data_IF_458448907279
#
_entry.id   IF_458448907279
#
_cell.length_a   1.000
_cell.length_b   1.000
_cell.length_c   1.000
_cell.angle_alpha   90.00
_cell.angle_beta   90.00
_cell.angle_gamma   90.00
#
_symmetry.space_group_name_H-M   'P 1'
#
loop_
_entity.id
_entity.type
_entity.pdbx_description
1 polymer ?
#
# COMPACT_ATOMS: atom_id res chain seq x y z
N UNK A 1 9.12 1.55 -16.26
CA UNK A 1 7.68 2.27 -15.70
C UNK A 1 8.08 3.74 -14.86
N UNK A 2 7.61 4.29 -15.69
CA UNK A 2 7.87 5.79 -15.04
C UNK A 2 6.73 5.85 -13.94
N UNK A 3 6.95 5.90 -12.69
CA UNK A 3 5.65 6.38 -11.85
C UNK A 3 5.74 7.55 -11.07
N UNK A 4 5.44 8.72 -11.41
CA UNK A 4 5.02 9.95 -11.32
C UNK A 4 4.36 10.32 -9.70
N UNK A 5 4.35 10.55 -8.62
CA UNK A 5 3.96 10.08 -7.60
C UNK A 5 4.34 11.71 -6.59
N UNK A 6 2.64 12.52 -5.82
CA UNK A 6 3.17 13.45 -5.31
C UNK A 6 2.88 12.95 -4.14
N UNK A 7 4.15 14.17 -3.64
CA UNK A 7 3.85 13.67 -1.98
C UNK A 7 3.51 14.31 -1.18
N UNK A 8 2.73 14.05 -0.08
CA UNK A 8 1.97 14.67 1.54
C UNK A 8 2.44 13.78 2.52
N UNK A 9 2.09 14.58 3.75
CA UNK A 9 2.87 13.79 4.65
C UNK A 9 2.18 12.83 5.31
N UNK A 10 2.35 12.04 6.34
CA UNK A 10 2.37 10.44 7.08
C UNK A 10 1.15 10.75 7.72
N UNK A 11 0.16 10.93 7.06
CA UNK A 11 -1.21 10.00 8.35
C UNK A 11 -1.54 8.96 7.79
N UNK A 12 -1.21 8.25 7.77
CA UNK A 12 -2.06 6.26 7.28
C UNK A 12 -3.43 6.79 7.50
N UNK A 13 -4.30 6.48 6.44
CA UNK A 13 -5.24 5.99 6.35
C UNK A 13 -5.30 5.03 5.32
N UNK A 14 -6.72 4.07 5.59
CA UNK A 14 -7.17 3.25 4.38
C UNK A 14 -7.62 3.74 3.28
N UNK A 15 -6.61 2.98 2.25
CA UNK A 15 -6.75 3.26 0.33
C UNK A 15 -5.14 4.19 0.30
N UNK A 16 -4.65 3.64 1.03
CA UNK A 16 -3.15 3.95 0.15
C UNK A 16 -2.12 3.17 -0.39
N UNK A 17 -1.47 3.59 -1.07
CA UNK A 17 -0.81 3.36 -2.32
C UNK A 17 0.68 3.13 -1.52
N UNK A 18 1.25 2.03 -1.75
CA UNK A 18 2.42 2.10 -1.18
C UNK A 18 3.86 1.38 -2.14
N UNK A 19 4.85 2.05 -2.44
CA UNK A 19 5.67 2.01 -3.09
C UNK A 19 7.25 1.17 -2.48
N UNK A 20 7.67 0.18 -3.22
CA UNK A 20 8.41 -0.43 -2.21
C UNK A 20 9.95 -0.27 -3.44
N UNK A 21 11.23 -0.99 -2.82
CA UNK A 21 12.40 -0.57 -3.36
C UNK A 21 12.25 -1.54 -4.57
N UNK A 22 11.79 -2.11 -4.93
CA UNK A 22 12.27 -3.17 -6.13
C UNK A 22 10.91 -2.96 -6.86
N UNK A 23 10.49 -1.16 -7.23
CA UNK A 23 9.64 -1.08 -8.02
C UNK A 23 8.34 -2.34 -8.20
N UNK A 24 7.98 -2.24 -6.82
CA UNK A 24 6.73 -3.46 -6.84
C UNK A 24 5.74 -1.78 -5.79
N UNK A 25 4.50 -2.07 -6.31
CA UNK A 25 3.32 -1.50 -5.81
C UNK A 25 2.42 -2.25 -4.78
N UNK A 26 1.90 -1.84 -3.96
CA UNK A 26 0.85 -2.33 -3.17
C UNK A 26 -0.10 -1.39 -2.76
N UNK A 27 -0.44 -1.33 -2.24
CA UNK A 27 -2.37 -1.40 -1.68
C UNK A 27 -2.98 -1.74 -0.27
N UNK A 28 -2.90 -0.73 0.54
CA UNK A 28 -3.85 -1.12 2.08
C UNK A 28 -5.35 -0.97 1.51
N UNK A 29 -6.03 -1.67 1.62
CA UNK A 29 -7.48 -1.47 1.53
C UNK A 29 -8.34 -1.91 2.63
N UNK A 30 -9.37 -0.62 3.04
CA UNK A 30 -10.16 -1.01 4.29
C UNK A 30 -11.46 -1.77 3.90
N UNK A 31 -12.10 -2.79 4.31
CA UNK A 31 -13.28 -3.31 4.02
C UNK A 31 -14.09 -3.43 5.45
N UNK A 32 -14.87 -2.22 5.91
CA UNK A 32 -15.03 -2.25 6.98
C UNK A 32 -16.09 -3.03 7.18
N UNK A 33 -16.85 -4.20 7.17
CA UNK A 33 -17.26 -4.97 7.00
C UNK A 33 -17.03 -6.40 7.21
N UNK A 34 -15.81 -6.40 7.51
CA UNK A 34 -15.16 -7.80 7.26
C UNK A 34 -14.13 -7.96 8.88
N UNK A 35 -14.26 -9.02 9.43
CA UNK A 35 -13.41 -9.23 10.91
C UNK A 35 -12.14 -8.70 10.67
N UNK A 36 -11.26 -8.61 9.55
CA UNK A 36 -10.33 -8.33 9.32
C UNK A 36 -9.88 -6.87 7.87
N UNK A 37 -10.49 -6.04 8.67
CA UNK A 37 -10.85 -4.72 8.30
C UNK A 37 -9.66 -4.17 6.80
N UNK A 38 -8.29 -4.93 7.15
CA UNK A 38 -7.33 -4.32 6.66
C UNK A 38 -6.89 -5.02 5.47
N UNK A 39 -6.85 -5.01 4.10
CA UNK A 39 -5.64 -6.06 3.50
C UNK A 39 -4.82 -5.07 2.72
N UNK A 40 -4.17 -5.69 2.75
CA UNK A 40 -2.83 -5.47 2.11
C UNK A 40 -2.63 -6.37 0.56
N UNK A 41 -2.74 -6.12 -0.60
CA UNK A 41 -2.62 -6.49 -1.81
C UNK A 41 -1.25 -5.76 -2.05
N UNK A 42 -0.40 -6.99 -3.14
CA UNK A 42 0.31 -6.61 -3.91
C UNK A 42 -0.45 -6.25 -5.64
N UNK A 43 -0.39 -5.20 -6.43
CA UNK A 43 -0.75 -4.85 -7.51
C UNK A 43 0.08 -5.52 -8.58
N UNK A 44 1.21 -5.66 -8.85
CA UNK A 44 2.07 -6.40 -9.00
C UNK A 44 1.27 -7.82 -10.32
N UNK A 45 1.53 -8.28 -8.92
CA UNK A 45 0.85 -9.90 -9.63
C UNK A 45 -0.99 -9.52 -9.00
N UNK A 46 -1.85 -8.79 -8.35
CA UNK A 46 -3.08 -8.75 -7.86
C UNK A 46 -2.81 -10.22 -6.92
N UNK A 47 -2.16 -10.32 -5.35
CA UNK A 47 -2.08 -11.21 -4.60
C UNK A 47 -2.66 -10.59 -3.14
N UNK A 48 -3.65 -10.85 -2.38
CA UNK A 48 -3.62 -10.98 -0.98
C UNK A 48 -2.07 -11.17 -0.29
N UNK A 49 -1.34 -10.29 0.20
CA UNK A 49 -0.42 -10.73 0.89
C UNK A 49 -0.78 -10.96 2.49
N UNK A 50 -1.66 -9.97 3.34
CA UNK A 50 -1.96 -10.06 4.39
C UNK A 50 -3.22 -9.57 4.48
N UNK A 51 -3.85 -9.95 5.93
CA UNK A 51 -4.86 -9.38 6.47
C UNK A 51 -4.80 -8.87 7.99
N UNK A 52 -5.42 -7.65 8.36
CA UNK A 52 -5.34 -6.91 9.93
C UNK A 52 -6.27 -6.71 10.42
N UNK A 53 -6.73 -6.91 11.65
CA UNK A 53 -7.33 -6.35 12.87
C UNK A 53 -7.68 -4.62 12.82
N UNK A 54 -5.74 -4.38 12.55
CA UNK A 54 -6.23 -2.43 12.87
C UNK A 54 -5.06 -2.00 11.69
N UNK A 55 -5.09 -0.76 11.41
CA UNK A 55 -4.30 -0.52 10.46
C UNK A 55 -2.97 -0.39 10.67
N UNK A 56 -1.96 -1.08 9.90
CA UNK A 56 -0.69 -2.13 10.04
C UNK A 56 -0.01 -0.59 9.98
N UNK A 57 1.21 -1.30 10.73
CA UNK A 57 2.30 0.31 11.20
C UNK A 57 3.80 -0.28 9.81
N UNK A 58 4.57 0.39 9.24
CA UNK A 58 5.11 0.18 8.23
C UNK A 58 6.45 -0.40 8.53
N UNK A 59 6.18 -1.00 9.69
CA UNK A 59 7.52 -1.84 10.01
C UNK A 59 6.85 -3.54 9.67
N UNK A 60 5.34 -3.77 10.29
CA UNK A 60 4.89 -4.69 9.75
C UNK A 60 4.42 -5.07 8.30
N UNK A 61 4.13 -4.33 7.60
CA UNK A 61 4.06 -3.97 5.84
C UNK A 61 5.30 -4.40 5.58
N UNK A 62 6.56 -3.70 6.02
CA UNK A 62 8.42 -4.15 5.38
C UNK A 62 8.19 -5.13 5.90
N UNK A 63 7.84 -6.04 6.99
CA UNK A 63 8.44 -7.58 7.14
C UNK A 63 7.11 -8.45 6.47
N UNK A 64 5.71 -8.49 5.99
CA UNK A 64 5.09 -8.60 5.39
C UNK A 64 5.26 -9.42 4.01
N UNK A 65 6.12 -7.61 3.21
CA UNK A 65 6.43 -7.70 2.11
C UNK A 65 7.89 -8.43 1.72
N UNK A 66 8.95 -8.69 2.72
CA UNK A 66 9.83 -8.58 3.01
C UNK A 66 10.89 -7.66 1.43
N UNK A 67 10.26 -6.22 2.01
CA UNK A 67 10.73 -5.14 1.28
C UNK A 67 11.14 -3.53 1.79
N UNK A 68 11.80 -2.82 1.68
CA UNK A 68 11.61 -1.65 2.14
C UNK A 68 10.48 -0.59 1.49
N UNK A 69 9.48 -0.04 2.18
CA UNK A 69 8.85 0.75 2.00
C UNK A 69 9.22 2.24 1.90
N UNK A 70 9.52 2.71 0.33
CA UNK A 70 9.88 3.81 -0.26
C UNK A 70 9.38 5.36 -0.20
N UNK A 71 7.79 5.04 -0.45
CA UNK A 71 7.00 5.92 -0.04
C UNK A 71 5.91 5.34 -0.15
N UNK A 72 4.76 6.37 0.42
CA UNK A 72 3.34 6.13 1.22
C UNK A 72 2.30 7.10 0.26
N UNK A 73 1.25 7.01 -0.73
CA UNK A 73 0.66 8.00 -1.07
C UNK A 73 -1.11 7.21 -1.01
N UNK A 74 -1.84 8.93 -0.61
CA UNK A 74 -3.14 8.42 -0.38
C UNK A 74 -3.86 8.59 -1.79
N UNK A 75 -5.06 7.34 -2.34
CA UNK A 75 -5.04 6.81 -3.68
C UNK A 75 -6.00 8.02 -4.11
N UNK A 76 -6.65 8.80 -3.18
CA UNK A 76 -7.53 10.02 -3.58
C UNK A 76 -6.87 11.15 -4.73
N UNK A 77 -5.40 10.83 -4.62
CA UNK A 77 -4.45 11.90 -5.09
C UNK A 77 -3.42 11.50 -6.01
N UNK A 78 -3.92 10.08 -6.08
CA UNK A 78 -2.39 9.06 -6.99
C UNK A 78 -2.91 9.19 -8.14
N UNK A 79 -2.20 8.94 -9.41
CA UNK A 79 -2.47 8.26 -10.61
C UNK A 79 -1.44 7.00 -10.72
N UNK A 80 -1.51 6.21 -11.11
CA UNK A 80 -0.80 4.88 -11.61
C UNK A 80 -0.78 5.38 -13.13
N UNK A 81 0.41 5.58 -13.99
CA UNK A 81 0.57 6.27 -15.35
C UNK A 81 1.51 4.34 -15.68
N UNK A 82 1.27 4.18 -17.07
CA UNK A 82 1.48 2.99 -17.70
C UNK A 82 2.04 3.48 -18.71
N UNK A 83 3.30 3.66 -19.11
CA UNK A 83 3.88 4.05 -20.42
C UNK A 83 4.32 3.11 -21.37
#
# INVERSE_FOLDING_TARGET
MDILMKHNAPTRQSGELIYAKNDKLYALIEDPDERYPYVLISLSDLSIIQYYDDTPTNEEISFDIEDEIISIHDHTQSKITIA
#
